data_IF_255616370217
#
_entry.id   IF_255616370217
#
_cell.length_a   1.000
_cell.length_b   1.000
_cell.length_c   1.000
_cell.angle_alpha   90.00
_cell.angle_beta   90.00
_cell.angle_gamma   90.00
#
_symmetry.space_group_name_H-M   'P 1'
#
loop_
_entity.id
_entity.type
_entity.pdbx_description
1 polymer ?
#
# COMPACT_ATOMS: atom_id res chain seq x y z
N UNK A 1 -17.50 10.14 -15.27
CA UNK A 1 -16.51 9.40 -14.64
C UNK A 1 -17.59 7.96 -14.42
N UNK A 2 -17.18 6.76 -14.32
CA UNK A 2 -17.67 5.66 -14.41
C UNK A 2 -18.18 5.69 -12.52
N UNK A 3 -19.06 4.60 -12.22
CA UNK A 3 -19.17 4.12 -10.40
C UNK A 3 -17.96 3.00 -10.84
N UNK A 4 -17.47 2.74 -11.13
CA UNK A 4 -16.16 1.72 -11.03
C UNK A 4 -14.77 3.12 -10.67
N UNK A 5 -14.67 3.80 -11.30
CA UNK A 5 -13.51 4.82 -10.84
C UNK A 5 -14.23 5.19 -9.20
N UNK A 6 -15.39 6.13 -9.02
CA UNK A 6 -15.39 6.37 -7.44
C UNK A 6 -15.36 5.21 -6.67
N UNK A 7 -15.75 3.62 -6.69
CA UNK A 7 -15.43 2.61 -5.94
C UNK A 7 -14.24 2.64 -5.76
N UNK A 8 -13.19 2.19 -6.85
CA UNK A 8 -11.72 2.42 -6.44
C UNK A 8 -11.15 3.17 -5.88
N UNK A 9 -11.31 4.55 -5.82
CA UNK A 9 -11.06 5.89 -5.19
C UNK A 9 -11.21 5.20 -3.54
N UNK A 10 -12.56 5.03 -3.51
CA UNK A 10 -13.30 4.67 -2.04
C UNK A 10 -12.48 3.59 -1.58
N UNK A 11 -12.09 2.38 -2.53
CA UNK A 11 -11.01 1.36 -1.70
C UNK A 11 -9.83 1.89 -1.52
N UNK A 12 -9.46 2.85 -2.47
CA UNK A 12 -7.79 2.94 -1.82
C UNK A 12 -7.74 4.31 -0.66
N UNK A 13 -8.85 5.05 -0.35
CA UNK A 13 -8.63 5.64 0.77
C UNK A 13 -8.81 4.37 1.77
N UNK A 14 -9.94 3.34 1.95
CA UNK A 14 -10.13 2.46 2.64
C UNK A 14 -8.42 1.97 2.92
N UNK A 15 -7.87 1.49 1.98
CA UNK A 15 -6.47 0.91 2.01
C UNK A 15 -5.57 1.51 3.06
N UNK A 16 -5.48 3.24 2.58
CA UNK A 16 -4.65 4.06 2.91
C UNK A 16 -5.39 3.96 4.82
N UNK A 17 -6.25 4.07 5.44
CA UNK A 17 -7.21 3.70 6.64
C UNK A 17 -6.66 2.69 7.20
N UNK A 18 -6.32 1.44 6.67
CA UNK A 18 -6.28 0.23 6.91
C UNK A 18 -5.07 -0.59 6.98
N UNK A 19 -4.09 0.03 7.09
CA UNK A 19 -2.71 -0.04 6.55
C UNK A 19 -2.29 -1.86 7.16
N UNK A 20 -2.54 -2.00 8.33
CA UNK A 20 -2.41 -2.78 9.17
C UNK A 20 -3.52 -4.03 9.19
N UNK A 21 -4.37 -3.84 8.24
CA UNK A 21 -5.57 -4.58 8.27
C UNK A 21 -5.02 -5.91 7.42
N UNK A 22 -6.51 -7.13 6.99
CA UNK A 22 -6.23 -7.04 5.84
C UNK A 22 -7.03 -6.90 4.52
N UNK A 23 -5.92 -6.50 3.92
CA UNK A 23 -5.86 -6.12 2.18
C UNK A 23 -5.30 -7.25 1.18
N UNK A 24 -5.78 -8.07 1.67
CA UNK A 24 -5.84 -9.78 0.49
C UNK A 24 -7.43 -9.51 -0.16
N UNK A 25 -7.12 -9.67 -1.26
CA UNK A 25 -8.52 -9.63 -2.28
C UNK A 25 -9.55 -10.07 -1.63
N UNK A 26 -10.13 -11.16 -1.17
CA UNK A 26 -11.45 -10.97 -0.68
C UNK A 26 -11.99 -10.14 0.10
N UNK A 27 -10.91 -9.94 1.26
CA UNK A 27 -10.96 -8.76 1.94
C UNK A 27 -11.46 -7.67 0.93
N UNK A 28 -10.84 -6.88 0.07
CA UNK A 28 -10.39 -5.59 -1.18
C UNK A 28 -11.74 -5.91 -2.07
N UNK A 29 -12.07 -7.57 -2.22
CA UNK A 29 -13.70 -7.22 -3.18
C UNK A 29 -14.54 -6.92 -2.48
N UNK A 30 -14.73 -7.18 -1.00
CA UNK A 30 -15.84 -7.17 -0.45
C UNK A 30 -16.16 -5.67 0.04
N UNK A 31 -14.91 -4.99 0.03
CA UNK A 31 -14.99 -3.22 0.40
C UNK A 31 -15.26 -2.72 -1.35
N UNK A 32 -15.44 -3.39 -2.40
CA UNK A 32 -15.96 -2.94 -3.43
C UNK A 32 -16.85 -3.03 -3.75
N UNK A 33 -17.62 -4.08 -3.37
CA UNK A 33 -18.94 -4.99 -3.14
C UNK A 33 -19.21 -5.68 -5.06
N UNK A 34 -18.03 -6.62 -4.77
CA UNK A 34 -17.85 -7.36 -6.08
C UNK A 34 -17.45 -8.82 -5.61
N UNK A 35 -17.60 -9.81 -6.40
CA UNK A 35 -16.95 -10.98 -6.53
C UNK A 35 -15.61 -10.83 -6.71
N UNK A 36 -14.56 -11.83 -5.94
CA UNK A 36 -13.11 -11.85 -6.29
C UNK A 36 -12.78 -11.56 -7.88
N UNK A 37 -13.54 -12.58 -8.44
CA UNK A 37 -13.21 -12.61 -10.10
C UNK A 37 -13.73 -11.08 -10.67
N UNK A 38 -14.48 -10.89 -10.81
CA UNK A 38 -15.02 -9.27 -10.99
C UNK A 38 -14.10 -8.31 -10.91
N UNK A 39 -13.78 -7.94 -9.08
CA UNK A 39 -13.11 -7.25 -8.76
C UNK A 39 -11.14 -7.70 -9.51
N UNK A 40 -10.69 -8.85 -9.49
CA UNK A 40 -9.64 -9.17 -10.13
C UNK A 40 -9.50 -8.53 -11.44
N UNK A 41 -10.60 -9.06 -12.54
CA UNK A 41 -10.45 -8.59 -13.55
C UNK A 41 -10.51 -6.73 -13.43
N UNK A 42 -11.78 -6.10 -13.36
CA UNK A 42 -12.23 -4.85 -13.09
C UNK A 42 -10.91 -3.81 -12.84
N UNK A 43 -10.37 -4.50 -11.56
CA UNK A 43 -9.49 -3.55 -11.35
C UNK A 43 -8.13 -3.50 -11.65
N UNK A 44 -7.30 -4.31 -12.45
CA UNK A 44 -6.66 -4.07 -13.30
C UNK A 44 -6.50 -3.65 -14.59
N UNK A 45 -8.24 -3.25 -15.09
CA UNK A 45 -8.64 -2.89 -16.69
C UNK A 45 -8.34 -1.49 -16.04
N UNK A 46 -8.81 -0.55 -14.91
CA UNK A 46 -9.09 0.60 -14.75
C UNK A 46 -7.77 1.10 -13.85
N UNK A 47 -7.15 0.44 -13.39
CA UNK A 47 -6.06 0.82 -12.23
C UNK A 47 -5.07 0.64 -12.75
N UNK A 48 -4.45 -0.39 -13.61
CA UNK A 48 -3.19 -0.96 -14.74
C UNK A 48 -2.32 -1.72 -14.37
N UNK A 49 -2.60 -1.81 -12.66
CA UNK A 49 -1.88 -3.05 -11.53
C UNK A 49 -2.52 -3.80 -11.12
N UNK A 50 -2.17 -4.77 -10.02
CA UNK A 50 -2.88 -5.79 -9.74
C UNK A 50 -3.24 -5.46 -8.37
N UNK A 51 -3.57 -5.74 -7.31
CA UNK A 51 -4.40 -5.36 -6.13
C UNK A 51 -3.63 -5.61 -5.48
N UNK A 52 -2.64 -6.81 -5.37
CA UNK A 52 -1.37 -6.65 -4.32
C UNK A 52 -0.37 -5.64 -4.67
N UNK A 53 -0.11 -4.89 -6.02
CA UNK A 53 0.77 -4.08 -6.12
C UNK A 53 0.47 -2.70 -5.41
N UNK A 54 -1.13 -2.69 -5.75
CA UNK A 54 -1.62 -1.29 -5.44
C UNK A 54 -1.61 -1.11 -3.78
N UNK A 55 -1.70 -2.69 -3.29
CA UNK A 55 -1.57 -2.51 -1.84
C UNK A 55 0.13 -2.18 -1.57
N UNK A 56 0.68 -2.56 -2.38
CA UNK A 56 2.34 -2.50 -1.78
C UNK A 56 2.56 -1.35 -1.87
N UNK A 57 2.24 -0.87 -2.71
CA UNK A 57 2.17 0.91 -3.55
C UNK A 57 1.67 1.81 -2.52
N UNK A 58 0.77 1.51 -1.52
CA UNK A 58 -0.05 2.03 -0.88
C UNK A 58 0.70 2.07 0.62
N UNK A 59 1.11 0.75 0.77
CA UNK A 59 2.24 0.73 2.41
C UNK A 59 3.18 1.42 1.88
N UNK A 60 4.19 1.47 1.16
CA UNK A 60 5.32 2.39 0.77
C UNK A 60 5.08 3.32 0.80
N UNK A 61 4.49 4.06 -0.16
CA UNK A 61 3.74 5.43 -0.01
C UNK A 61 3.74 6.04 1.63
N UNK A 62 3.27 4.99 2.41
CA UNK A 62 2.83 5.41 3.83
C UNK A 62 4.03 5.43 4.43
N UNK A 63 4.90 4.40 4.22
CA UNK A 63 5.82 4.30 4.96
C UNK A 63 7.15 5.25 4.77
N UNK A 64 7.10 6.06 3.35
CA UNK A 64 8.12 6.58 2.79
C UNK A 64 7.82 8.40 3.40
N UNK A 65 6.34 8.49 3.39
CA UNK A 65 6.32 9.90 4.52
C UNK A 65 6.65 9.79 5.74
N UNK A 66 6.39 8.61 6.76
CA UNK A 66 6.92 7.83 8.04
C UNK A 66 8.04 8.84 8.33
N UNK A 67 9.10 7.99 7.56
CA UNK A 67 10.41 7.95 7.20
C UNK A 67 11.13 9.43 7.18
N UNK A 68 10.02 10.29 6.08
CA UNK A 68 10.66 11.69 6.19
C UNK A 68 10.17 12.70 6.77
N UNK A 69 9.28 12.35 7.68
CA UNK A 69 8.66 13.32 8.21
C UNK A 69 9.13 13.20 10.02
N UNK A 70 9.24 11.98 10.28
CA UNK A 70 9.36 11.65 11.60
C UNK A 70 11.04 10.94 11.83
N UNK A 71 11.30 10.83 13.32
CA UNK A 71 12.14 9.79 13.60
C UNK A 71 12.19 8.89 14.45
N UNK A 72 10.85 8.04 14.28
CA UNK A 72 10.45 6.91 14.33
C UNK A 72 11.23 5.69 13.99
N UNK A 73 11.51 4.91 14.67
CA UNK A 73 12.24 3.50 14.33
C UNK A 73 11.64 2.84 13.34
N UNK A 74 12.73 2.51 12.36
CA UNK A 74 12.21 1.72 10.94
C UNK A 74 11.47 0.72 11.13
N UNK A 75 11.91 0.28 12.57
CA UNK A 75 10.51 -1.36 12.68
C UNK A 75 9.63 -0.54 13.33
N UNK A 76 9.19 0.55 13.67
CA UNK A 76 7.98 0.79 14.05
C UNK A 76 7.05 0.92 13.30
N UNK A 77 7.63 1.74 12.04
CA UNK A 77 6.91 1.98 10.61
C UNK A 77 6.51 1.02 10.21
N UNK A 78 7.61 -0.03 9.65
CA UNK A 78 7.38 -1.42 9.73
C UNK A 78 6.05 -1.87 9.82
N UNK A 79 5.75 -1.64 11.04
CA UNK A 79 4.52 -2.27 11.66
C UNK A 79 3.61 -1.70 11.56
N UNK A 80 3.77 -0.03 10.96
CA UNK A 80 2.50 0.44 11.70
C UNK A 80 1.45 0.53 10.09
N UNK A 81 2.88 0.60 8.79
CA UNK A 81 2.77 0.71 8.01
C UNK A 81 2.01 -0.59 7.18
N UNK A 82 1.67 -1.66 7.98
CA UNK A 82 1.44 -3.06 7.36
C UNK A 82 2.34 -4.10 7.00
N UNK A 83 3.43 -3.92 6.80
CA UNK A 83 4.55 -5.06 6.46
C UNK A 83 4.91 -5.82 7.34
N UNK A 84 4.41 -5.76 8.38
CA UNK A 84 4.70 -6.85 9.65
C UNK A 84 6.13 -6.99 10.20
N UNK A 85 7.46 -7.24 9.21
CA UNK A 85 8.73 -6.75 9.23
C UNK A 85 9.40 -5.84 9.08
N UNK A 86 10.87 -5.83 9.43
CA UNK A 86 11.40 -4.61 7.91
C UNK A 86 11.68 -5.07 7.34
N UNK A 87 12.41 -6.93 7.09
CA UNK A 87 12.76 -7.10 6.10
C UNK A 87 11.52 -7.14 4.84
N UNK A 88 10.48 -7.34 5.08
CA UNK A 88 9.14 -7.46 4.10
C UNK A 88 9.13 -5.63 3.52
N UNK A 89 9.40 -4.74 4.42
CA UNK A 89 9.01 -3.42 4.27
C UNK A 89 10.60 -2.85 3.29
N UNK A 90 11.69 -3.43 3.57
CA UNK A 90 12.67 -3.49 2.69
C UNK A 90 12.74 -4.02 1.36
N UNK A 91 12.51 -5.43 1.22
CA UNK A 91 12.11 -5.32 -0.14
C UNK A 91 10.97 -5.15 -0.99
N UNK A 92 9.52 -4.43 -0.58
CA UNK A 92 9.08 -3.48 -1.10
C UNK A 92 9.65 -2.47 -1.59
N UNK A 93 10.26 -1.58 -0.58
CA UNK A 93 10.87 -0.78 -0.93
C UNK A 93 11.73 -0.81 -1.93
N UNK A 94 12.77 -1.72 -2.14
CA UNK A 94 13.53 -1.73 -3.69
C UNK A 94 12.87 -1.88 -4.98
N UNK A 95 11.64 -2.86 -4.28
CA UNK A 95 11.02 -2.75 -5.73
C UNK A 95 10.36 -1.48 -6.22
N UNK A 96 9.89 -0.79 -4.95
CA UNK A 96 8.97 0.13 -5.89
C UNK A 96 9.48 1.74 -5.90
N UNK A 97 10.28 1.82 -5.37
CA UNK A 97 11.39 3.02 -4.80
C UNK A 97 13.16 2.87 -5.50
N UNK A 98 13.40 1.66 -5.23
CA UNK A 98 14.96 0.84 -5.75
C UNK A 98 16.02 1.82 -4.50
N UNK A 99 15.70 2.02 -3.59
CA UNK A 99 15.89 1.89 -2.57
C UNK A 99 15.78 1.66 -1.00
N UNK A 100 16.32 1.46 -0.12
CA UNK A 100 16.13 0.63 1.05
C UNK A 100 15.51 1.87 2.22
N UNK A 101 14.66 1.63 3.04
CA UNK A 101 14.31 2.42 3.83
C UNK A 101 15.38 3.59 4.35
N UNK A 102 16.29 2.71 5.15
CA UNK A 102 17.49 3.88 5.76
C UNK A 102 18.37 4.42 4.54
N UNK A 103 18.43 4.02 4.00
CA UNK A 103 19.02 5.14 3.05
C UNK A 103 17.81 6.46 2.53
N UNK A 104 16.63 6.00 2.11
CA UNK A 104 15.60 6.75 1.61
C UNK A 104 15.42 8.07 3.37
N UNK A 105 15.53 7.92 4.15
CA UNK A 105 15.56 8.27 5.93
C UNK A 105 17.31 9.55 5.70
N UNK A 106 18.09 8.91 5.62
CA UNK A 106 19.23 9.63 5.27
C UNK A 106 19.21 10.56 3.69
N UNK A 107 18.90 10.28 3.15
CA UNK A 107 18.60 11.40 1.83
C UNK A 107 17.54 12.41 2.13
N UNK A 108 16.79 12.51 3.18
CA UNK A 108 15.34 13.41 3.35
C UNK A 108 15.05 12.85 5.02
N UNK A 109 15.65 13.64 5.56
CA UNK A 109 16.49 13.75 7.09
C UNK A 109 15.07 14.68 7.83
N UNK A 110 14.28 14.50 9.14
CA UNK A 110 13.46 14.89 9.14
C UNK A 110 14.45 16.29 10.18
#
# INVERSE_FOLDING_TARGET
MTGSDATFDRLHTWMRQNLRGNLAVPALAEQAGMSERSFLRHYRQVIGVTPARAVERVRVEAARQALGATSLPVKRIARDCGFGSEETMRRSFMRVLAVPPHAYRERFPV
#
